data_IF_513955762138
#
_entry.id   IF_513955762138
#
_cell.length_a   1.000
_cell.length_b   1.000
_cell.length_c   1.000
_cell.angle_alpha   90.00
_cell.angle_beta   90.00
_cell.angle_gamma   90.00
#
_symmetry.space_group_name_H-M   'P 1'
#
loop_
_entity.id
_entity.type
_entity.pdbx_description
1 polymer ?
#
# COMPACT_ATOMS: atom_id res chain seq x y z
N UNK A 1 24.17 53.73 34.33
CA UNK A 1 25.96 53.74 34.81
C UNK A 1 25.76 53.05 35.29
N UNK A 2 26.20 51.53 35.82
CA UNK A 2 26.66 50.86 36.65
C UNK A 2 27.65 49.44 36.41
N UNK A 3 28.68 49.82 36.73
CA UNK A 3 30.61 49.37 36.61
C UNK A 3 30.46 47.68 36.99
N UNK A 4 31.19 47.65 36.06
CA UNK A 4 31.87 45.57 36.07
C UNK A 4 32.61 45.72 37.21
N UNK A 5 32.59 44.24 37.60
CA UNK A 5 34.39 44.27 38.16
C UNK A 5 34.35 42.41 37.45
N UNK A 6 35.91 42.47 37.05
CA UNK A 6 36.26 41.80 36.56
C UNK A 6 36.54 39.95 37.58
N UNK A 7 36.47 38.55 36.25
CA UNK A 7 37.50 37.69 36.71
C UNK A 7 37.91 37.14 37.96
N UNK A 8 37.42 35.73 37.85
CA UNK A 8 38.71 34.98 38.60
C UNK A 8 38.37 33.50 37.59
N UNK A 9 39.62 32.82 36.79
CA UNK A 9 39.72 32.01 36.45
C UNK A 9 39.98 30.82 37.12
N UNK A 10 39.32 29.58 36.98
CA UNK A 10 39.59 28.68 37.83
C UNK A 10 39.79 27.45 36.29
N UNK A 11 41.07 26.60 36.94
CA UNK A 11 41.81 26.28 35.94
C UNK A 11 41.18 24.13 36.03
N UNK A 12 41.49 23.66 34.94
CA UNK A 12 40.81 22.41 34.39
C UNK A 12 41.16 21.14 35.70
N UNK A 13 40.04 20.48 35.69
CA UNK A 13 40.27 18.99 36.32
C UNK A 13 40.02 17.77 34.79
N UNK A 14 40.70 17.16 35.04
CA UNK A 14 40.13 16.13 33.53
C UNK A 14 39.77 15.42 34.81
N UNK A 15 38.51 14.76 34.10
CA UNK A 15 38.24 13.27 34.09
C UNK A 15 38.58 12.15 33.67
N UNK A 16 38.68 10.82 33.71
CA UNK A 16 39.45 9.60 32.88
C UNK A 16 38.95 9.43 31.93
N UNK A 17 39.11 8.70 30.82
CA UNK A 17 38.84 8.21 29.84
C UNK A 17 38.24 6.99 30.05
N UNK A 18 37.09 6.18 29.94
CA UNK A 18 36.97 5.42 29.53
C UNK A 18 35.16 4.85 29.00
N UNK A 19 35.09 4.13 28.16
CA UNK A 19 33.65 3.59 27.52
C UNK A 19 33.95 4.24 26.01
N UNK A 20 34.14 3.10 25.43
CA UNK A 20 33.91 2.71 24.04
C UNK A 20 32.06 2.51 24.04
N UNK A 21 31.42 3.16 23.73
CA UNK A 21 30.34 3.15 23.62
C UNK A 21 29.93 2.20 21.67
N UNK A 22 30.12 0.55 22.34
CA UNK A 22 29.04 -0.22 21.77
C UNK A 22 27.96 0.78 21.04
N UNK A 23 28.02 0.80 19.66
CA UNK A 23 26.71 0.73 18.82
C UNK A 23 26.10 -0.62 19.10
N UNK A 24 24.84 -0.21 20.21
CA UNK A 24 24.01 -1.42 19.87
C UNK A 24 23.34 -1.95 18.85
N UNK A 25 23.43 -2.91 17.92
CA UNK A 25 22.78 -3.14 16.65
C UNK A 25 21.58 -3.74 17.18
N UNK A 26 20.51 -2.67 17.34
CA UNK A 26 19.41 -3.68 17.35
C UNK A 26 18.74 -3.95 16.14
N UNK A 27 19.19 -5.32 15.98
CA UNK A 27 18.53 -6.50 14.84
C UNK A 27 17.01 -7.28 15.65
N UNK A 28 16.55 -6.46 15.06
CA UNK A 28 15.02 -7.10 15.36
C UNK A 28 14.88 -8.40 15.63
N UNK A 29 14.43 -8.88 16.39
CA UNK A 29 14.69 -10.48 15.89
C UNK A 29 13.97 -11.35 14.55
N UNK A 30 14.51 -11.97 14.02
CA UNK A 30 13.87 -12.42 12.57
C UNK A 30 12.44 -12.60 13.18
N UNK A 31 11.58 -11.96 12.67
CA UNK A 31 9.94 -12.68 11.97
C UNK A 31 10.03 -13.80 11.98
N UNK A 32 9.91 -15.32 11.74
CA UNK A 32 9.57 -16.32 11.39
C UNK A 32 8.43 -16.28 10.86
N UNK A 33 8.39 -15.35 9.57
CA UNK A 33 6.52 -15.25 8.53
C UNK A 33 6.60 -17.20 7.99
N UNK A 34 5.66 -17.36 8.36
CA UNK A 34 5.13 -18.35 7.51
C UNK A 34 4.65 -18.23 5.93
N UNK A 35 4.61 -18.76 4.71
CA UNK A 35 5.06 -18.59 3.99
C UNK A 35 4.43 -19.45 3.19
N UNK A 36 3.20 -19.12 2.25
CA UNK A 36 2.24 -19.68 1.26
C UNK A 36 3.69 -20.56 0.18
N UNK A 37 2.86 -22.11 -0.45
CA UNK A 37 3.74 -22.35 -1.16
C UNK A 37 3.05 -22.32 -2.09
N UNK A 38 4.24 -21.45 -3.13
CA UNK A 38 3.64 -21.34 -4.64
C UNK A 38 4.71 -22.03 -5.49
N UNK A 39 3.70 -22.69 -6.40
CA UNK A 39 4.00 -23.17 -8.08
C UNK A 39 4.68 -22.76 -8.74
N UNK A 40 5.18 -22.91 -9.98
CA UNK A 40 5.71 -22.33 -10.96
C UNK A 40 4.78 -21.33 -11.71
N UNK A 41 3.54 -21.87 -12.18
CA UNK A 41 2.81 -20.87 -12.58
C UNK A 41 2.20 -19.45 -11.63
N UNK A 42 2.26 -19.96 -10.11
CA UNK A 42 2.02 -18.71 -9.15
C UNK A 42 3.20 -17.90 -9.06
N UNK A 43 4.08 -18.06 -8.85
CA UNK A 43 5.49 -17.29 -8.96
C UNK A 43 5.94 -16.57 -10.15
N UNK A 44 5.12 -16.87 -11.14
CA UNK A 44 5.27 -16.47 -12.46
C UNK A 44 4.40 -15.39 -12.65
N UNK A 45 2.86 -15.79 -11.99
CA UNK A 45 1.94 -14.87 -12.19
C UNK A 45 1.88 -13.78 -11.02
N UNK A 46 2.68 -13.81 -10.14
CA UNK A 46 2.77 -13.16 -8.91
C UNK A 46 4.13 -12.29 -9.39
N UNK A 47 5.14 -12.56 -9.98
CA UNK A 47 5.72 -11.89 -10.47
C UNK A 47 5.49 -10.60 -11.90
N UNK A 48 4.48 -11.55 -12.78
CA UNK A 48 3.76 -10.65 -13.92
C UNK A 48 3.19 -9.51 -13.65
N UNK A 49 2.12 -9.83 -12.37
CA UNK A 49 1.40 -8.71 -11.88
C UNK A 49 1.92 -7.69 -10.81
N UNK A 50 3.20 -7.94 -9.81
CA UNK A 50 4.06 -6.96 -9.51
C UNK A 50 4.66 -5.64 -10.66
N UNK A 51 5.29 -6.43 -11.89
CA UNK A 51 5.62 -5.90 -12.33
C UNK A 51 4.89 -5.05 -12.87
N UNK A 52 3.90 -4.98 -13.58
CA UNK A 52 2.77 -4.29 -14.30
C UNK A 52 2.70 -3.08 -13.64
N UNK A 53 2.40 -3.33 -12.01
CA UNK A 53 1.84 -2.35 -11.25
C UNK A 53 3.12 -1.30 -11.15
N UNK A 54 4.56 -1.88 -10.70
CA UNK A 54 6.10 -1.16 -10.91
C UNK A 54 6.11 -0.55 -12.45
N UNK A 55 5.78 -0.89 -13.52
CA UNK A 55 6.12 -0.31 -14.74
C UNK A 55 4.70 0.66 -14.75
N UNK A 56 3.81 0.53 -14.70
CA UNK A 56 2.59 1.32 -15.06
C UNK A 56 2.74 2.63 -14.09
N UNK A 57 3.20 2.22 -12.94
CA UNK A 57 3.20 3.61 -11.85
C UNK A 57 4.99 4.09 -12.48
N UNK A 58 5.66 3.68 -12.66
CA UNK A 58 6.70 4.29 -13.40
C UNK A 58 6.51 5.35 -14.76
N UNK A 59 5.53 4.68 -15.25
CA UNK A 59 5.01 5.38 -16.66
C UNK A 59 3.80 6.19 -15.95
N UNK A 60 2.97 6.24 -15.10
CA UNK A 60 2.70 7.64 -14.27
C UNK A 60 3.37 8.35 -13.50
N UNK A 61 4.68 8.44 -13.10
CA UNK A 61 5.64 9.48 -12.72
C UNK A 61 6.32 9.71 -13.79
N UNK A 62 6.40 8.96 -15.24
CA UNK A 62 6.83 9.90 -15.92
C UNK A 62 5.45 11.28 -16.82
N UNK A 63 4.59 10.67 -17.27
CA UNK A 63 3.28 11.59 -17.20
C UNK A 63 3.29 12.47 -16.69
N UNK A 64 2.96 12.60 -15.27
CA UNK A 64 3.06 13.39 -13.99
C UNK A 64 4.38 14.33 -14.35
N UNK A 65 5.25 13.84 -14.23
CA UNK A 65 6.52 15.07 -15.34
C UNK A 65 6.64 15.68 -16.34
N UNK A 66 5.74 15.35 -16.89
CA UNK A 66 5.62 15.81 -18.20
C UNK A 66 4.34 16.91 -18.20
N UNK A 67 3.61 16.94 -17.16
CA UNK A 67 2.45 17.74 -16.86
C UNK A 67 0.90 17.30 -17.63
N UNK A 68 1.20 15.87 -17.95
CA UNK A 68 0.13 15.35 -18.49
C UNK A 68 -0.82 14.86 -16.97
N UNK A 69 -1.01 14.75 -15.79
CA UNK A 69 -1.14 14.15 -15.03
C UNK A 69 -1.73 15.19 -13.97
N UNK A 70 -2.63 15.95 -13.63
CA UNK A 70 -2.85 16.94 -12.51
C UNK A 70 -3.08 17.03 -11.48
N UNK A 71 -3.44 17.77 -10.60
CA UNK A 71 -3.21 17.43 -8.86
C UNK A 71 -2.36 16.29 -8.70
N UNK A 72 -2.64 15.65 -7.33
CA UNK A 72 -1.44 15.24 -6.76
C UNK A 72 -1.51 13.62 -7.18
N UNK A 73 -0.15 12.97 -7.26
CA UNK A 73 0.23 11.08 -7.81
C UNK A 73 0.54 10.60 -7.23
N UNK A 74 0.22 9.66 -6.35
CA UNK A 74 0.48 8.68 -5.69
C UNK A 74 0.99 7.58 -5.64
N UNK A 75 2.53 7.14 -6.21
CA UNK A 75 2.85 6.11 -6.69
C UNK A 75 2.73 4.83 -5.27
N UNK A 76 2.26 3.42 -6.01
CA UNK A 76 2.22 2.51 -5.25
C UNK A 76 3.74 1.64 -5.43
N UNK A 77 4.68 2.13 -5.79
CA UNK A 77 6.08 1.68 -5.87
C UNK A 77 6.34 1.23 -4.66
N UNK A 78 7.04 0.14 -4.43
CA UNK A 78 7.79 -0.67 -3.01
C UNK A 78 6.94 -1.96 -2.75
N UNK A 79 5.56 -1.38 -2.86
CA UNK A 79 4.45 -1.95 -1.61
C UNK A 79 3.55 -3.25 -3.02
N UNK A 80 3.88 -3.38 -3.69
CA UNK A 80 3.73 -4.25 -4.65
C UNK A 80 2.69 -5.97 -4.38
N UNK A 81 3.68 -6.43 -3.96
CA UNK A 81 3.55 -8.04 -2.91
C UNK A 81 2.15 -7.82 -1.83
N UNK A 82 1.86 -6.52 -1.02
CA UNK A 82 1.03 -6.56 -0.40
C UNK A 82 -0.42 -6.70 -1.18
N UNK A 83 -0.59 -5.90 -1.94
CA UNK A 83 -1.81 -5.95 -2.54
C UNK A 83 -2.01 -7.30 -3.58
N UNK A 84 -0.88 -7.81 -4.24
CA UNK A 84 -1.08 -8.94 -5.26
C UNK A 84 -1.01 -10.02 -3.99
N UNK A 85 0.00 -9.92 -3.31
CA UNK A 85 -0.60 -10.98 -2.25
C UNK A 85 -1.52 -11.27 -1.13
N UNK A 86 -2.50 -10.52 -1.33
CA UNK A 86 -3.93 -10.73 -0.63
C UNK A 86 -4.93 -10.84 -1.39
N UNK A 87 -4.62 -10.00 -2.76
CA UNK A 87 -5.85 -10.28 -3.96
C UNK A 87 -5.89 -11.67 -4.46
N UNK A 88 -4.27 -12.50 -4.20
CA UNK A 88 -4.47 -14.07 -4.74
C UNK A 88 -5.89 -14.67 -4.02
N UNK A 89 -5.86 -14.39 -2.79
CA UNK A 89 -6.86 -15.29 -1.33
C UNK A 89 -8.07 -14.80 -1.72
N UNK A 90 -8.65 -13.89 -2.31
CA UNK A 90 -9.99 -13.21 -2.75
C UNK A 90 -10.54 -13.77 -3.70
N UNK A 91 -11.47 -14.11 -3.71
CA UNK A 91 -12.81 -14.22 -4.77
C UNK A 91 -12.73 -12.82 -5.26
N UNK A 92 -12.64 -13.53 -6.95
CA UNK A 92 -12.83 -12.26 -8.08
C UNK A 92 -14.65 -11.98 -8.27
N UNK A 93 -14.89 -10.69 -8.18
CA UNK A 93 -15.84 -10.45 -8.82
C UNK A 93 -17.25 -10.43 -7.31
N UNK A 94 -16.69 -10.93 -5.92
CA UNK A 94 -17.52 -11.22 -4.65
C UNK A 94 -16.95 -11.02 -3.73
N UNK A 95 -15.53 -11.10 -3.46
CA UNK A 95 -14.81 -10.01 -2.34
C UNK A 95 -14.56 -9.02 -2.33
N UNK A 96 -14.84 -7.62 -1.55
CA UNK A 96 -14.31 -6.44 -1.69
C UNK A 96 -13.30 -5.71 -1.39
N UNK A 97 -13.04 -4.66 -2.42
CA UNK A 97 -11.74 -3.91 -1.36
C UNK A 97 -11.67 -2.66 -1.94
N UNK A 98 -11.39 -2.03 -0.40
CA UNK A 98 -11.69 -0.43 -0.36
C UNK A 98 -10.49 -0.25 -0.06
N UNK A 99 -9.13 1.35 -0.79
CA UNK A 99 -8.45 1.27 0.15
C UNK A 99 -7.93 2.85 0.25
N UNK A 100 -7.02 3.57 0.37
CA UNK A 100 -6.86 4.86 0.78
C UNK A 100 -5.91 5.75 -1.01
N UNK A 101 -5.82 6.68 -1.09
CA UNK A 101 -5.43 7.69 -2.40
C UNK A 101 -4.01 6.58 -3.47
N UNK A 102 -4.04 5.97 -2.67
CA UNK A 102 -2.51 5.30 -3.30
C UNK A 102 -2.81 3.96 -4.35
N UNK A 103 -4.00 4.31 -5.10
CA UNK A 103 -5.33 2.85 -5.58
C UNK A 103 -4.59 2.58 -6.84
N UNK A 104 -3.59 2.77 -7.41
CA UNK A 104 -3.50 2.76 -8.82
C UNK A 104 -3.09 0.71 -9.20
N UNK A 105 -2.06 0.69 -8.54
CA UNK A 105 -1.68 -0.43 -8.26
C UNK A 105 -2.89 -1.44 -7.44
N UNK A 106 -3.67 -1.46 -6.97
CA UNK A 106 -4.87 -2.05 -6.27
C UNK A 106 -5.70 -2.05 -7.38
N UNK A 107 -6.01 -1.42 -8.61
CA UNK A 107 -6.72 -1.37 -9.22
C UNK A 107 -6.43 -2.76 -10.45
N UNK A 108 -4.87 -2.58 -10.58
CA UNK A 108 -4.58 -3.30 -11.39
C UNK A 108 -4.55 -4.57 -10.99
N UNK A 109 -4.03 -5.11 -9.62
CA UNK A 109 -4.32 -6.25 -8.82
C UNK A 109 -5.82 -6.83 -9.12
N UNK A 110 -6.85 -5.97 -8.88
CA UNK A 110 -7.92 -6.35 -9.27
C UNK A 110 -8.64 -6.45 -10.26
N UNK A 111 -7.61 -6.08 -11.19
CA UNK A 111 -8.25 -6.85 -12.97
C UNK A 111 -8.73 -5.47 -13.72
N UNK A 112 -8.44 -4.90 -13.36
CA UNK A 112 -9.02 -3.25 -14.19
C UNK A 112 -8.20 -3.56 -15.45
N UNK A 113 -8.70 -3.15 -16.21
CA UNK A 113 -7.81 -2.59 -17.73
C UNK A 113 -6.96 -1.54 -17.51
N UNK A 114 -5.46 -1.34 -17.06
CA UNK A 114 -4.48 -0.24 -17.25
C UNK A 114 -4.97 0.96 -17.68
N UNK A 115 -5.75 0.71 -19.49
CA UNK A 115 -5.80 1.50 -20.56
C UNK A 115 -7.14 2.84 -19.17
N UNK A 116 -7.82 2.25 -19.12
CA UNK A 116 -9.00 2.97 -18.13
C UNK A 116 -8.46 3.33 -16.82
N UNK A 117 -7.52 2.71 -16.07
CA UNK A 117 -6.75 3.27 -15.10
C UNK A 117 -5.98 4.79 -15.42
N UNK A 118 -5.07 4.24 -16.27
CA UNK A 118 -4.47 5.54 -17.19
C UNK A 118 -5.06 6.57 -17.48
N UNK A 119 -6.13 6.17 -18.51
CA UNK A 119 -7.11 7.68 -19.10
C UNK A 119 -7.71 8.08 -17.22
N UNK A 120 -7.88 7.47 -16.53
CA UNK A 120 -8.37 8.24 -15.43
C UNK A 120 -7.13 9.48 -14.77
N UNK A 121 -6.40 9.03 -14.98
CA UNK A 121 -4.72 9.61 -14.06
C UNK A 121 -4.58 11.00 -14.65
N UNK A 122 -4.69 10.84 -16.51
CA UNK A 122 -4.64 11.69 -17.27
C UNK A 122 -5.63 12.76 -17.55
N UNK A 123 -6.99 12.36 -16.29
CA UNK A 123 -8.21 13.33 -16.95
C UNK A 123 -9.09 12.80 -18.41
N UNK A 124 -8.90 11.96 -18.48
CA UNK A 124 -10.01 11.81 -20.20
C UNK A 124 -11.37 10.61 -19.54
N UNK A 125 -11.91 11.36 -20.55
CA UNK A 125 -13.57 10.37 -20.80
C UNK A 125 -13.14 8.76 -20.51
N UNK A 126 -12.44 8.30 -20.91
CA UNK A 126 -12.27 6.96 -20.70
C UNK A 126 -11.82 6.21 -19.49
N UNK A 127 -11.79 7.09 -18.39
CA UNK A 127 -11.25 7.18 -17.50
C UNK A 127 -12.19 6.53 -16.71
N UNK A 128 -12.35 5.18 -15.50
CA UNK A 128 -13.10 4.63 -14.38
C UNK A 128 -14.70 5.74 -13.62
N UNK A 129 -13.64 6.75 -13.70
CA UNK A 129 -14.80 7.92 -13.25
C UNK A 129 -14.94 9.23 -14.24
N UNK A 130 -14.88 8.60 -15.46
CA UNK A 130 -15.10 9.45 -16.78
C UNK A 130 -14.25 10.78 -16.28
N UNK A 131 -12.94 10.66 -16.00
CA UNK A 131 -11.80 11.64 -15.93
C UNK A 131 -12.11 12.52 -14.47
N UNK A 132 -12.97 12.52 -13.94
CA UNK A 132 -13.25 13.25 -12.76
C UNK A 132 -12.26 12.96 -11.57
N UNK A 133 -12.57 11.78 -11.28
CA UNK A 133 -11.26 11.78 -10.02
C UNK A 133 -10.06 11.59 -9.51
N UNK A 134 -9.60 11.56 -10.87
CA UNK A 134 -8.01 11.38 -11.03
C UNK A 134 -7.29 10.61 -10.48
N UNK A 135 -6.21 10.98 -9.82
CA UNK A 135 -5.50 9.96 -9.85
C UNK A 135 -5.63 9.27 -7.88
N UNK A 136 -6.77 9.99 -7.06
CA UNK A 136 -7.32 9.38 -5.93
C UNK A 136 -8.30 8.93 -5.85
N UNK A 137 -9.35 9.09 -7.07
CA UNK A 137 -10.91 8.71 -6.72
C UNK A 137 -11.71 8.11 -7.80
N UNK A 138 -11.21 6.38 -7.77
CA UNK A 138 -11.44 5.50 -9.10
C UNK A 138 -12.23 4.25 -8.30
N UNK A 139 -13.31 3.56 -9.38
CA UNK A 139 -14.18 3.05 -8.69
C UNK A 139 -14.65 2.18 -9.28
N UNK A 140 -14.95 0.87 -9.07
CA UNK A 140 -15.24 -0.39 -10.29
C UNK A 140 -16.23 -1.39 -9.17
N UNK A 141 -17.61 -0.97 -9.53
CA UNK A 141 -18.72 -1.89 -9.42
C UNK A 141 -18.33 -3.32 -9.70
N UNK A 142 -17.64 -4.04 -10.84
CA UNK A 142 -18.00 -4.79 -11.34
C UNK A 142 -16.65 -5.82 -11.27
N UNK A 143 -15.44 -4.85 -10.54
CA UNK A 143 -14.28 -5.67 -9.78
C UNK A 143 -14.79 -5.48 -8.28
N UNK A 144 -15.78 -5.32 -7.67
CA UNK A 144 -16.03 -5.05 -6.17
C UNK A 144 -15.09 -3.97 -5.65
N UNK A 145 -14.23 -3.05 -6.18
CA UNK A 145 -13.06 -2.38 -5.89
C UNK A 145 -13.84 -1.43 -5.67
N UNK A 146 -14.00 -0.46 -4.17
CA UNK A 146 -14.97 0.46 -3.40
C UNK A 146 -14.20 2.12 -3.56
N UNK A 147 -12.76 1.61 -4.35
CA UNK A 147 -12.15 3.21 -4.51
C UNK A 147 -10.98 3.45 -3.80
N UNK A 148 -10.08 4.58 -4.60
CA UNK A 148 -9.00 5.68 -3.62
C UNK A 148 -10.23 6.13 -2.71
N UNK A 149 -9.50 6.32 -1.58
CA UNK A 149 -10.20 7.58 -1.04
C UNK A 149 -8.95 8.77 -0.18
N UNK A 150 -9.33 9.70 -1.08
CA UNK A 150 -8.53 11.34 -0.58
C UNK A 150 -8.33 11.59 0.99
N UNK A 151 -9.37 11.06 1.75
CA UNK A 151 -9.42 11.71 2.79
C UNK A 151 -9.08 10.52 3.88
N UNK A 152 -7.86 10.76 4.86
CA UNK A 152 -7.29 10.13 5.82
C UNK A 152 -8.07 9.13 6.60
N UNK A 153 -8.09 8.02 6.13
CA UNK A 153 -9.10 6.82 7.25
C UNK A 153 -10.30 6.98 7.09
N UNK A 154 -11.35 8.02 6.08
CA UNK A 154 -12.48 7.95 5.43
C UNK A 154 -12.54 6.23 5.09
N UNK A 155 -11.56 5.77 4.11
CA UNK A 155 -12.30 4.54 3.55
C UNK A 155 -12.17 3.18 5.15
N UNK A 156 -11.75 3.54 6.22
CA UNK A 156 -11.91 2.58 7.05
C UNK A 156 -13.54 2.53 7.40
N UNK A 157 -14.26 2.84 7.66
CA UNK A 157 -15.98 3.00 7.98
C UNK A 157 -16.67 2.39 6.49
N UNK A 158 -15.77 2.94 5.75
CA UNK A 158 -16.95 2.88 4.09
C UNK A 158 -16.84 1.06 3.98
N UNK A 159 -15.43 0.71 4.18
CA UNK A 159 -15.08 -0.70 3.79
C UNK A 159 -15.84 -1.95 5.16
N UNK A 160 -15.75 -1.22 6.19
CA UNK A 160 -16.39 -2.14 7.21
C UNK A 160 -18.03 -1.84 7.24
N UNK A 161 -18.77 -1.01 6.29
CA UNK A 161 -20.25 -0.90 5.87
C UNK A 161 -20.56 -1.67 5.04
N UNK A 162 -19.61 -2.26 4.26
CA UNK A 162 -19.66 -3.10 2.70
C UNK A 162 -20.14 -4.49 3.59
N UNK A 163 -19.05 -4.76 4.52
CA UNK A 163 -18.81 -5.96 5.25
C UNK A 163 -20.12 -6.58 6.09
N UNK A 164 -20.49 -4.75 6.56
CA UNK A 164 -22.07 -4.89 7.51
C UNK A 164 -23.53 -5.41 6.16
N UNK A 165 -22.80 -4.87 5.33
CA UNK A 165 -23.72 -5.37 3.74
C UNK A 165 -23.96 -6.47 3.16
N UNK A 166 -22.87 -7.34 3.21
CA UNK A 166 -23.02 -8.59 3.33
C UNK A 166 -23.21 -9.49 3.98
N UNK A 167 -22.90 -8.91 5.78
CA UNK A 167 -23.12 -10.19 6.83
C UNK A 167 -25.04 -9.87 6.83
N UNK A 168 -25.70 -8.37 6.54
CA UNK A 168 -27.07 -8.40 6.43
C UNK A 168 -27.71 -9.08 5.54
N UNK A 169 -26.90 -9.13 4.29
CA UNK A 169 -27.79 -10.35 3.09
C UNK A 169 -27.33 -12.20 3.37
N UNK A 170 -26.53 -12.14 4.15
CA UNK A 170 -26.16 -13.58 4.61
C UNK A 170 -25.19 -13.74 3.77
N UNK A 171 -24.22 -13.53 2.86
CA UNK A 171 -23.32 -13.78 2.26
C UNK A 171 -22.12 -13.74 2.82
N UNK A 172 -21.32 -14.42 2.37
CA UNK A 172 -19.81 -15.30 2.83
C UNK A 172 -18.66 -14.40 2.45
N UNK A 173 -18.67 -13.23 1.54
CA UNK A 173 -18.06 -12.19 1.27
C UNK A 173 -17.32 -11.82 1.91
N UNK A 174 -15.98 -11.17 1.68
CA UNK A 174 -15.21 -10.33 3.13
C UNK A 174 -14.91 -9.03 2.42
N UNK A 175 -14.86 -8.34 3.16
CA UNK A 175 -14.46 -7.20 2.92
C UNK A 175 -13.01 -6.29 3.10
N UNK A 176 -12.01 -6.20 2.15
CA UNK A 176 -10.51 -5.93 2.76
C UNK A 176 -10.23 -4.59 2.56
N UNK A 177 -9.91 -3.82 3.19
CA UNK A 177 -9.84 -2.39 3.71
C UNK A 177 -8.33 -1.77 3.87
N UNK A 178 -7.64 -1.29 3.18
CA UNK A 178 -6.58 -1.07 3.36
C UNK A 178 -6.20 0.37 3.79
N UNK A 179 -4.92 0.63 4.49
CA UNK A 179 -4.80 1.98 5.06
C UNK A 179 -3.44 2.29 5.61
N UNK A 180 -2.55 3.38 5.00
CA UNK A 180 -1.35 3.78 5.51
C UNK A 180 -1.32 4.10 7.85
N UNK A 181 0.08 3.77 7.55
CA UNK A 181 0.36 4.00 8.84
C UNK A 181 -0.48 5.61 9.85
N UNK A 182 -0.09 6.02 8.77
CA UNK A 182 -0.58 7.80 8.81
C UNK A 182 -1.99 7.67 9.36
N UNK A 183 -2.93 6.69 8.37
CA UNK A 183 -4.32 6.89 9.02
C UNK A 183 -4.97 5.55 9.89
N UNK A 184 -3.93 5.03 10.50
CA UNK A 184 -4.21 3.77 11.42
C UNK A 184 -3.74 4.60 12.68
N UNK A 185 -4.01 6.16 12.85
CA UNK A 185 -3.74 6.84 14.19
C UNK A 185 -5.10 7.89 14.28
N UNK A 186 -6.15 7.63 13.25
CA UNK A 186 -7.38 8.34 13.17
C UNK A 186 -8.65 7.94 14.00
N UNK A 187 -9.14 8.86 14.43
CA UNK A 187 -10.64 8.19 15.84
C UNK A 187 -11.23 7.61 15.31
N UNK A 188 -11.91 7.70 13.63
CA UNK A 188 -12.70 6.99 12.92
C UNK A 188 -12.59 5.31 12.69
N UNK A 189 -11.00 4.73 12.81
CA UNK A 189 -10.40 3.87 12.74
C UNK A 189 -10.90 2.96 13.60
N UNK A 190 -10.69 3.75 14.67
CA UNK A 190 -11.23 3.03 16.35
C UNK A 190 -12.43 2.47 16.62
N UNK A 191 -13.28 3.69 15.85
CA UNK A 191 -14.44 3.83 16.24
C UNK A 191 -15.27 2.45 15.64
N UNK A 192 -14.46 2.54 14.08
CA UNK A 192 -15.06 1.00 13.25
C UNK A 192 -14.50 0.22 13.90
N UNK A 193 -13.12 0.03 14.49
CA UNK A 193 -12.86 -1.17 15.06
C UNK A 193 -13.85 -1.64 16.16
N UNK A 194 -14.26 -1.01 16.93
CA UNK A 194 -15.13 -1.26 18.30
C UNK A 194 -16.20 -2.17 17.34
N UNK A 195 -16.99 -1.12 16.38
CA UNK A 195 -18.45 -1.56 15.84
C UNK A 195 -18.42 -2.81 14.78
N UNK A 196 -17.19 -3.18 14.21
CA UNK A 196 -16.91 -4.07 13.19
C UNK A 196 -16.77 -5.69 14.35
N UNK A 197 -16.06 -5.42 15.22
CA UNK A 197 -16.08 -6.44 16.62
C UNK A 197 -17.15 -6.63 16.91
N UNK A 198 -18.15 -5.48 17.39
CA UNK A 198 -18.98 -5.81 18.41
C UNK A 198 -20.20 -6.42 17.50
N UNK A 199 -20.55 -6.28 16.04
CA UNK A 199 -20.92 -6.86 15.05
C UNK A 199 -20.66 -8.19 14.49
N UNK A 200 -19.43 -8.97 14.70
CA UNK A 200 -18.59 -9.31 14.20
C UNK A 200 -18.83 -9.56 12.77
N UNK A 201 -18.31 -8.45 12.18
CA UNK A 201 -18.13 -7.79 10.37
C UNK A 201 -17.00 -8.74 9.82
N UNK A 202 -17.57 -9.32 8.46
CA UNK A 202 -16.42 -9.83 7.24
C UNK A 202 -15.76 -9.44 7.02
N UNK A 203 -14.48 -8.35 8.05
CA UNK A 203 -13.71 -7.43 7.47
C UNK A 203 -12.16 -7.66 7.55
N UNK A 204 -11.07 -7.33 6.98
CA UNK A 204 -10.05 -7.69 7.01
C UNK A 204 -9.21 -5.83 6.81
N UNK A 205 -8.45 -5.52 7.96
CA UNK A 205 -8.23 -3.98 8.50
C UNK A 205 -6.54 -4.79 7.95
N UNK A 206 -5.90 -4.14 6.71
CA UNK A 206 -4.80 -4.09 6.42
C UNK A 206 -3.89 -3.15 6.29
N UNK A 207 -3.14 -2.93 7.51
CA UNK A 207 -2.55 -1.75 7.37
C UNK A 207 -1.00 -2.16 6.81
N UNK A 208 -0.62 -0.91 5.52
CA UNK A 208 0.53 -0.97 4.92
C UNK A 208 1.03 0.10 5.78
N UNK A 209 2.10 -0.51 6.88
CA UNK A 209 3.44 0.12 7.76
C UNK A 209 4.62 0.09 6.10
N UNK A 210 4.44 1.79 5.56
CA UNK A 210 5.34 2.13 4.64
C UNK A 210 6.66 3.21 5.56
N UNK A 211 6.25 2.91 7.10
CA UNK A 211 7.16 3.76 8.06
C UNK A 211 6.77 5.34 7.98
N UNK A 212 6.47 5.69 7.00
CA UNK A 212 6.37 6.94 7.16
C UNK A 212 4.56 7.42 6.65
N UNK A 213 4.17 8.63 7.48
CA UNK A 213 2.81 8.88 7.08
C UNK A 213 3.68 10.87 6.68
N UNK A 214 3.15 11.03 5.24
CA UNK A 214 4.01 11.76 4.65
C UNK A 214 5.82 11.98 4.90
N UNK A 215 6.36 12.98 5.47
CA UNK A 215 7.51 12.71 6.11
C UNK A 215 7.29 13.08 7.97
N UNK A 216 6.22 12.36 8.74
CA UNK A 216 6.39 11.87 9.87
C UNK A 216 6.64 10.40 10.07
N UNK A 217 7.57 10.29 10.87
CA UNK A 217 8.02 8.76 10.79
C UNK A 217 7.22 7.81 11.66
N UNK A 218 6.90 6.79 12.16
CA UNK A 218 6.06 5.97 12.93
C UNK A 218 6.39 6.22 14.37
N UNK A 219 7.74 6.00 14.77
CA UNK A 219 7.91 6.37 15.97
C UNK A 219 7.96 7.77 16.43
N UNK A 220 7.82 8.45 15.61
CA UNK A 220 7.07 10.05 16.38
C UNK A 220 5.76 10.14 16.16
N UNK A 221 4.84 9.47 15.34
CA UNK A 221 3.43 9.34 15.52
C UNK A 221 2.47 8.36 16.65
N UNK A 222 3.22 7.44 16.87
CA UNK A 222 2.91 6.54 17.57
C UNK A 222 3.38 5.89 18.82
N UNK A 223 2.65 5.71 20.06
CA UNK A 223 2.76 5.26 21.39
C UNK A 223 3.00 4.04 21.07
N UNK A 224 2.36 3.04 21.05
CA UNK A 224 2.30 1.40 19.98
C UNK A 224 2.86 1.54 18.07
N UNK A 225 3.99 1.27 18.37
CA UNK A 225 4.50 1.32 16.73
C UNK A 225 3.96 -0.42 16.10
N UNK A 226 4.24 -1.28 16.98
CA UNK A 226 3.31 -2.89 16.52
C UNK A 226 1.83 -2.32 16.39
N UNK A 227 1.32 -2.28 15.42
CA UNK A 227 0.14 -1.61 14.88
C UNK A 227 -0.95 -3.03 14.49
N UNK A 228 -0.38 -4.00 14.40
CA UNK A 228 -1.05 -5.62 14.79
C UNK A 228 -2.05 -5.16 15.81
N UNK A 229 -1.20 -4.65 16.95
CA UNK A 229 -2.05 -4.82 18.47
C UNK A 229 -3.03 -3.25 18.51
N UNK A 230 -3.81 -2.79 17.42
CA UNK A 230 -4.35 -1.98 17.01
C UNK A 230 -5.77 -2.18 17.39
N UNK A 231 -5.87 -3.76 17.36
CA UNK A 231 -6.86 -4.32 17.86
C UNK A 231 -7.65 -4.79 18.91
N UNK A 232 -6.55 -5.05 19.61
CA UNK A 232 -6.52 -5.62 21.60
C UNK A 232 -7.50 -5.52 21.82
N UNK A 233 -7.58 -3.42 21.80
CA UNK A 233 -8.32 -2.95 23.13
C UNK A 233 -10.24 -4.01 22.72
N UNK A 234 -10.24 -3.93 21.59
CA UNK A 234 -11.46 -4.50 20.84
C UNK A 234 -11.25 -5.85 20.62
N UNK A 235 -10.47 -6.80 21.28
CA UNK A 235 -10.85 -8.60 20.84
C UNK A 235 -10.43 -8.68 19.12
N UNK A 236 -9.77 -7.90 18.55
CA UNK A 236 -9.69 -8.24 17.30
C UNK A 236 -8.09 -8.83 16.83
N UNK A 237 -8.22 -10.07 16.26
CA UNK A 237 -6.70 -10.22 16.60
C UNK A 237 -5.85 -10.01 15.51
N UNK A 238 -4.66 -9.92 15.43
CA UNK A 238 -3.87 -9.14 14.40
C UNK A 238 -2.58 -10.04 14.71
N UNK A 239 -1.58 -9.46 13.43
CA UNK A 239 -0.44 -10.30 12.84
C UNK A 239 0.31 -9.11 12.18
N UNK A 240 1.93 -9.18 12.27
CA UNK A 240 2.52 -8.47 11.66
C UNK A 240 3.10 -9.29 10.50
N UNK A 241 2.93 -9.34 9.01
CA UNK A 241 3.45 -10.05 8.23
C UNK A 241 4.60 -9.05 7.27
N UNK A 242 5.55 -9.90 6.86
CA UNK A 242 6.54 -9.55 5.80
C UNK A 242 6.01 -9.09 4.66
N UNK A 243 5.34 -7.70 4.22
CA UNK A 243 4.99 -7.18 3.18
C UNK A 243 5.66 -6.78 1.70
N UNK A 244 7.31 -7.19 2.15
CA UNK A 244 7.75 -7.44 1.28
C UNK A 244 7.87 -9.05 -0.21
N UNK A 245 7.45 -9.65 1.13
CA UNK A 245 7.77 -11.17 0.26
C UNK A 245 6.04 -11.85 0.13
N UNK A 246 5.73 -11.89 -1.37
CA UNK A 246 4.13 -12.02 -1.18
C UNK A 246 3.92 -13.54 -1.18
N UNK A 247 4.76 -14.42 -0.89
CA UNK A 247 3.96 -16.15 -0.11
C UNK A 247 3.89 -15.68 1.16
N UNK A 248 4.46 -15.07 2.16
CA UNK A 248 4.26 -14.51 3.25
C UNK A 248 2.55 -13.61 3.51
N UNK A 249 2.28 -12.60 2.92
CA UNK A 249 1.74 -12.10 2.27
C UNK A 249 0.52 -12.68 1.93
N UNK A 250 0.47 -13.83 1.01
CA UNK A 250 -0.45 -14.45 0.58
C UNK A 250 -1.34 -15.42 1.55
N UNK A 251 -0.34 -16.23 2.66
CA UNK A 251 -0.20 -17.47 3.62
C UNK A 251 -1.48 -16.36 4.84
N UNK A 252 -0.67 -14.88 4.95
CA UNK A 252 -1.49 -13.97 6.07
C UNK A 252 -3.13 -13.60 5.57
N UNK A 253 -2.87 -13.52 4.62
CA UNK A 253 -4.67 -13.17 3.53
C UNK A 253 -5.39 -14.76 3.41
N UNK A 254 -4.38 -15.93 2.94
CA UNK A 254 -6.09 -17.00 3.44
C UNK A 254 -5.88 -16.93 5.12
N UNK A 255 -5.32 -17.20 5.65
CA UNK A 255 -5.82 -16.65 7.73
C UNK A 255 -6.88 -15.94 7.97
N UNK A 256 -6.75 -14.47 7.15
CA UNK A 256 -7.51 -13.58 7.41
C UNK A 256 -9.18 -13.88 6.95
N UNK A 257 -8.61 -14.45 5.59
CA UNK A 257 -9.88 -14.47 4.96
C UNK A 257 -10.98 -15.73 5.49
N UNK A 258 -10.32 -16.72 5.46
CA UNK A 258 -10.86 -17.57 6.53
C UNK A 258 -11.60 -17.39 7.85
N UNK A 259 -10.94 -16.56 8.62
CA UNK A 259 -11.21 -16.42 9.76
C UNK A 259 -12.83 -15.21 9.82
N UNK A 260 -12.71 -14.39 8.49
CA UNK A 260 -13.43 -13.39 8.61
C UNK A 260 -14.66 -13.67 8.02
N UNK A 261 -14.41 -14.90 6.72
CA UNK A 261 -15.18 -16.29 6.50
C UNK A 261 -16.39 -16.62 7.27
N UNK A 262 -15.68 -16.80 8.33
CA UNK A 262 -15.86 -18.06 9.17
C UNK A 262 -17.11 -17.55 10.42
N UNK A 263 -16.81 -16.08 10.09
CA UNK A 263 -18.10 -15.43 11.23
C UNK A 263 -17.26 -15.01 12.40
N UNK A 264 -15.87 -15.35 12.44
CA UNK A 264 -15.59 -14.24 14.11
C UNK A 264 -15.06 -13.59 13.84
N UNK A 265 -15.53 -12.36 13.19
CA UNK A 265 -15.83 -11.33 13.07
C UNK A 265 -14.10 -10.35 12.61
N UNK A 266 -13.84 -9.41 13.11
CA UNK A 266 -12.72 -8.87 11.56
C UNK A 266 -11.78 -9.48 12.28
N UNK A 267 -10.35 -8.53 11.30
CA UNK A 267 -8.99 -9.43 11.30
C UNK A 267 -8.01 -7.86 11.06
N UNK A 268 -6.88 -8.27 11.88
CA UNK A 268 -6.30 -7.40 11.26
C UNK A 268 -4.91 -7.84 10.80
N UNK A 269 -4.22 -7.17 9.56
CA UNK A 269 -2.68 -8.03 9.16
C UNK A 269 -1.95 -6.00 8.57
N UNK A 270 -0.90 -6.20 9.54
CA UNK A 270 -0.14 -4.85 9.62
C UNK A 270 1.10 -5.32 8.70
N UNK A 271 1.01 -5.11 7.52
CA UNK A 271 1.93 -5.31 6.28
C UNK A 271 2.88 -4.31 6.46
N UNK A 272 4.68 -5.02 6.69
CA UNK A 272 6.10 -4.58 6.99
C UNK A 272 6.25 -4.06 5.81
N UNK A 273 5.88 -2.86 5.11
CA UNK A 273 6.57 -2.57 3.75
C UNK A 273 7.20 -1.52 3.55
N UNK A 274 7.97 -0.63 2.26
CA UNK A 274 8.46 0.19 1.89
C UNK A 274 8.23 1.02 0.77
N UNK A 275 7.94 2.73 1.08
CA UNK A 275 7.69 3.27 0.22
C UNK A 275 8.46 4.01 -0.68
N UNK A 276 9.20 3.65 -1.72
CA UNK A 276 10.20 4.18 -2.56
C UNK A 276 10.63 5.48 -3.09
N UNK A 277 9.11 5.33 -3.76
CA UNK A 277 9.09 7.35 -4.29
C UNK A 277 8.43 8.52 -2.57
N UNK A 278 8.74 9.40 -3.00
CA UNK A 278 8.41 10.41 -1.86
C UNK A 278 6.53 10.49 -1.53
N UNK A 279 5.93 10.84 -0.86
CA UNK A 279 4.84 10.73 -0.26
C UNK A 279 3.60 10.93 -1.74
N UNK A 280 3.57 12.32 -2.33
CA UNK A 280 3.55 12.02 -4.19
C UNK A 280 4.86 12.41 -4.47
N UNK A 281 4.59 12.69 -6.41
CA UNK A 281 5.29 12.95 -7.04
C UNK A 281 6.05 14.41 -6.70
N UNK A 282 4.95 15.04 -6.10
CA UNK A 282 5.79 16.33 -5.91
C UNK A 282 6.16 16.53 -4.57
N UNK A 283 6.17 15.63 -3.76
CA UNK A 283 7.37 15.30 -2.25
C UNK A 283 8.92 14.96 -2.73
N UNK A 284 9.84 15.83 -2.39
CA UNK A 284 11.27 15.70 -2.88
C UNK A 284 11.31 14.62 -1.79
N UNK A 285 10.79 13.84 -0.18
CA UNK A 285 10.87 13.47 0.65
C UNK A 285 12.34 13.68 1.32
N UNK A 286 12.47 14.65 1.81
CA UNK A 286 13.92 15.15 2.67
C UNK A 286 13.37 14.93 3.63
N UNK A 287 12.64 13.77 4.30
CA UNK A 287 12.93 13.22 5.75
C UNK A 287 13.44 11.74 5.50
N UNK A 288 13.55 11.44 5.29
CA UNK A 288 14.57 10.39 4.94
C UNK A 288 16.04 10.12 4.28
N UNK A 289 16.78 9.07 4.40
CA UNK A 289 18.09 9.12 3.24
C UNK A 289 17.83 8.26 2.19
N UNK A 290 18.57 9.04 1.14
CA UNK A 290 19.14 8.16 -0.31
C UNK A 290 19.55 6.60 0.35
N UNK A 291 20.30 6.27 1.36
CA UNK A 291 20.96 4.83 1.78
C UNK A 291 20.05 4.41 1.85
N UNK A 292 19.46 4.73 3.07
CA UNK A 292 17.83 3.90 3.57
C UNK A 292 16.88 3.31 2.54
N UNK A 293 16.64 3.97 1.57
CA UNK A 293 15.47 3.75 0.39
C UNK A 293 16.83 2.82 -0.15
N UNK A 294 17.97 2.99 -0.80
CA UNK A 294 18.69 2.21 -1.90
C UNK A 294 18.82 1.00 -1.04
N UNK A 295 19.26 0.68 0.55
CA UNK A 295 19.37 -0.10 1.13
C UNK A 295 18.13 -1.13 1.19
N UNK A 296 17.13 -0.36 1.37
CA UNK A 296 15.35 -1.44 0.91
C UNK A 296 15.20 -1.91 -0.20
N UNK A 297 15.90 -1.15 -0.94
CA UNK A 297 15.61 -1.63 -2.50
C UNK A 297 16.48 -3.04 -2.97
N UNK A 298 17.83 -2.63 -2.52
CA UNK A 298 18.60 -3.70 -2.70
C UNK A 298 18.62 -5.25 -1.85
N UNK A 299 18.23 -5.01 -1.07
CA UNK A 299 17.88 -6.10 0.10
C UNK A 299 16.92 -6.91 -0.05
N UNK A 300 15.50 -5.69 0.11
CA UNK A 300 13.81 -6.16 0.21
C UNK A 300 13.20 -6.05 -0.87
N UNK A 301 13.45 -6.01 -2.70
CA UNK A 301 12.32 -5.35 -3.19
C UNK A 301 11.91 -6.62 -3.58
N UNK A 302 10.41 -6.70 -3.43
CA UNK A 302 9.42 -7.63 -3.60
C UNK A 302 9.32 -8.67 -5.01
N UNK A 303 9.64 -7.51 -6.29
CA UNK A 303 9.59 -8.11 -7.23
C UNK A 303 11.55 -9.02 -7.45
N UNK A 304 12.06 -8.45 -6.72
CA UNK A 304 13.36 -9.26 -7.22
C UNK A 304 13.96 -10.41 -6.50
N UNK A 305 12.83 -10.56 -5.50
CA UNK A 305 12.66 -11.20 -4.40
C UNK A 305 12.02 -12.81 -5.08
N UNK A 306 11.45 -12.72 -5.97
CA UNK A 306 10.25 -13.43 -6.97
C UNK A 306 11.13 -13.79 -7.88
N UNK A 307 12.09 -13.11 -8.81
CA UNK A 307 12.95 -13.06 -9.48
C UNK A 307 14.19 -14.04 -9.27
N UNK A 308 14.95 -14.43 -8.20
CA UNK A 308 15.95 -14.98 -8.00
C UNK A 308 14.83 -15.98 -7.51
N UNK A 309 14.00 -16.69 -7.10
CA UNK A 309 13.75 -17.36 -6.29
C UNK A 309 13.41 -18.67 -7.85
N UNK A 310 12.77 -17.69 -8.78
CA UNK A 310 12.75 -18.46 -10.18
C UNK A 310 13.18 -19.29 -11.06
N UNK A 311 14.70 -18.31 -10.85
CA UNK A 311 15.99 -18.53 -11.49
C UNK A 311 16.65 -19.63 -10.77
N UNK A 312 16.86 -19.26 -9.26
CA UNK A 312 17.09 -20.33 -8.64
C UNK A 312 16.42 -21.45 -8.75
N UNK A 313 15.36 -21.66 -8.74
CA UNK A 313 14.67 -23.25 -8.83
C UNK A 313 14.30 -24.17 -10.33
N UNK A 314 15.02 -22.94 -11.11
CA UNK A 314 15.35 -23.22 -12.35
C UNK A 314 13.54 -23.39 -13.66
N UNK A 315 12.67 -22.43 -12.50
CA UNK A 315 11.90 -22.39 -13.11
C UNK A 315 11.45 -20.89 -14.34
N UNK A 316 12.38 -20.47 -14.55
CA UNK A 316 12.15 -19.14 -15.59
C UNK A 316 14.18 -18.97 -15.64
N UNK A 317 14.83 -18.90 -17.00
CA UNK A 317 15.88 -18.24 -16.95
C UNK A 317 15.70 -16.80 -17.18
N UNK A 318 16.65 -15.89 -16.78
CA UNK A 318 16.40 -14.26 -17.58
C UNK A 318 16.13 -13.94 -18.86
N UNK A 319 16.18 -14.44 -19.65
CA UNK A 319 15.47 -14.33 -20.51
C UNK A 319 14.19 -14.39 -20.58
N UNK A 320 13.78 -15.34 -20.40
CA UNK A 320 12.18 -15.68 -20.39
C UNK A 320 11.29 -14.44 -19.32
N UNK A 321 12.28 -14.20 -17.97
CA UNK A 321 11.72 -12.54 -17.49
C UNK A 321 11.95 -11.68 -18.18
N UNK A 322 12.97 -11.55 -18.76
CA UNK A 322 13.19 -10.44 -20.21
C UNK A 322 11.72 -10.31 -20.62
N UNK A 323 11.68 -11.45 -20.92
CA UNK A 323 10.44 -11.27 -22.44
C UNK A 323 8.87 -10.98 -21.39
N UNK A 324 8.65 -11.37 -20.51
CA UNK A 324 7.75 -11.02 -19.28
C UNK A 324 7.61 -9.54 -18.86
N UNK A 325 8.97 -8.67 -18.60
CA UNK A 325 8.91 -7.19 -19.01
C UNK A 325 8.65 -6.73 -19.54
N UNK A 326 8.81 -7.18 -20.96
CA UNK A 326 8.88 -6.56 -22.22
C UNK A 326 7.35 -6.46 -22.72
N UNK A 327 6.84 -7.65 -22.45
CA UNK A 327 5.22 -7.69 -22.57
C UNK A 327 4.50 -6.69 -21.65
N UNK A 328 4.61 -6.93 -20.62
CA UNK A 328 4.27 -5.68 -19.73
C UNK A 328 4.65 -4.38 -19.83
N UNK A 329 5.91 -4.05 -20.60
CA UNK A 329 6.12 -2.56 -20.92
C UNK A 329 4.93 -2.73 -22.22
N UNK A 330 4.91 -3.44 -22.86
CA UNK A 330 4.09 -3.14 -24.08
C UNK A 330 2.49 -2.72 -23.98
N UNK A 331 1.57 -3.53 -22.60
CA UNK A 331 0.46 -3.18 -21.90
C UNK A 331 0.49 -2.01 -21.50
N UNK A 332 1.51 -1.58 -20.85
CA UNK A 332 1.51 -0.42 -20.26
C UNK A 332 1.75 1.16 -21.07
N UNK A 333 2.96 0.71 -22.30
CA UNK A 333 2.44 1.55 -23.26
C UNK A 333 1.18 1.81 -24.21
N UNK A 334 0.71 0.84 -24.56
CA UNK A 334 -0.65 1.06 -24.86
C UNK A 334 -1.58 1.75 -24.10
N UNK A 335 -1.58 1.28 -22.75
CA UNK A 335 -2.32 1.94 -21.86
C UNK A 335 -2.00 3.47 -22.02
N UNK A 336 -0.70 4.05 -22.03
CA UNK A 336 -0.25 5.42 -22.14
C UNK A 336 -0.77 6.25 -23.35
N UNK A 337 -0.62 5.77 -24.48
CA UNK A 337 -0.98 5.67 -26.01
C UNK A 337 -2.61 5.95 -26.11
N UNK A 338 -3.76 4.50 -25.55
CA UNK A 338 -5.03 5.58 -25.22
C UNK A 338 -4.92 6.27 -24.54
N UNK A 339 -4.61 6.84 -23.27
CA UNK A 339 -4.71 7.93 -22.70
C UNK A 339 -4.52 9.11 -23.05
N UNK A 340 -3.27 9.41 -24.02
CA UNK A 340 -2.67 10.30 -24.54
C UNK A 340 -3.78 10.86 -25.81
N UNK A 341 -4.76 9.63 -26.78
CA UNK A 341 -5.14 9.85 -27.85
C UNK A 341 -7.00 9.79 -27.31
N UNK A 342 -7.40 9.42 -26.06
CA UNK A 342 -8.49 9.54 -26.03
C UNK A 342 -8.78 10.98 -25.49
N UNK A 343 -9.65 10.95 -26.00
CA UNK A 343 -11.20 13.09 -25.39
C UNK A 343 -10.63 13.11 -24.13
N UNK A 344 -10.53 14.47 -23.79
CA UNK A 344 -11.13 15.36 -22.77
C UNK A 344 -12.41 14.97 -22.59
N UNK A 345 -13.19 15.19 -21.13
CA UNK A 345 -14.69 14.72 -20.57
C UNK A 345 -15.23 16.45 -21.49
N UNK A 346 -16.07 16.09 -22.22
CA UNK A 346 -16.85 17.52 -22.84
C UNK A 346 -17.36 18.13 -21.54
N UNK A 347 -17.07 19.66 -21.33
CA UNK A 347 -17.81 20.32 -20.23
C UNK A 347 -19.11 20.18 -19.61
N UNK A 348 -19.76 19.54 -20.37
CA UNK A 348 -20.99 19.19 -19.59
C UNK A 348 -21.10 18.36 -18.42
N UNK A 349 -19.97 17.26 -18.52
CA UNK A 349 -19.34 16.31 -17.67
C UNK A 349 -19.25 16.70 -15.77
N UNK A 350 -19.26 18.12 -15.94
CA UNK A 350 -19.40 18.38 -14.68
C UNK A 350 -20.69 18.56 -14.32
N UNK A 351 -21.63 18.69 -14.44
CA UNK A 351 -22.85 18.37 -13.94
C UNK A 351 -23.54 17.53 -13.75
N UNK A 352 -23.00 16.51 -14.07
CA UNK A 352 -23.40 15.01 -14.10
C UNK A 352 -22.91 14.04 -13.11
N UNK A 353 -23.84 13.25 -12.42
CA UNK A 353 -23.35 11.95 -11.59
C UNK A 353 -23.40 12.85 -9.86
N UNK A 354 -23.75 14.49 -9.77
CA UNK A 354 -23.95 15.28 -8.54
C UNK A 354 -24.87 14.66 -7.74
N UNK A 355 -26.03 14.52 -8.67
CA UNK A 355 -27.65 13.44 -7.89
C UNK A 355 -27.83 12.21 -9.22
N UNK A 356 -28.39 11.73 -8.69
CA UNK A 356 -29.02 10.57 -9.14
C UNK A 356 -30.34 11.03 -10.52
#
# INVERSE_FOLDING_TARGET
MAVRPATEKRARASAPTSGTKKTGKTSNPAINYQVADFDKDDELKAYHDMLLIRRFEEKAGQLYGMGLIGGFCHLYIGQEAVVVGIQKALREGEDQVTTSYRDHGHMLACGMDPKGVMAELTGRKGGYSHGKGGSMHMFSREKQFFGGHGIVGAQVPIGAGLAFADKYRGTDNVSVVYFGDGAANQGQVYETFNMAQLWKLPVIFVIENNRYAMGTSVSRSSAQTDFAKRGESFNIPGEQVDGMDVRAVKAAADRAVEWARAGNGPYILEMQTYRYRGHSMSDPAKYRTKDEVQKMRDERDPIEQVRKRLVEKGWASEDDLKEIDKSVRAVVTEAADFASADAEPDPSELWTDILR
#
